data_IF_959530449503
#
_entry.id   IF_959530449503
#
_cell.length_a   1.000
_cell.length_b   1.000
_cell.length_c   1.000
_cell.angle_alpha   90.00
_cell.angle_beta   90.00
_cell.angle_gamma   90.00
#
_symmetry.space_group_name_H-M   'P 1'
#
loop_
_entity.id
_entity.type
_entity.pdbx_description
1 polymer ?
#
# COMPACT_ATOMS: atom_id res chain seq x y z
N UNK A 1 -14.22 7.07 -5.48
CA UNK A 1 -14.30 5.97 -4.62
C UNK A 1 -13.30 6.11 -3.30
N UNK A 2 -12.21 7.07 -3.28
CA UNK A 2 -12.23 7.60 -1.83
C UNK A 2 -13.19 8.20 -1.44
N UNK A 3 -14.20 7.78 -0.76
CA UNK A 3 -14.97 8.38 -0.48
C UNK A 3 -14.67 8.56 1.05
N UNK A 4 -15.60 9.26 2.35
CA UNK A 4 -15.61 9.40 3.41
C UNK A 4 -15.63 8.06 4.69
N UNK A 5 -16.52 7.43 4.13
CA UNK A 5 -17.11 5.88 4.79
C UNK A 5 -16.73 4.73 4.54
N UNK A 6 -16.66 4.18 2.96
CA UNK A 6 -16.25 2.85 2.98
C UNK A 6 -14.89 3.06 2.63
N UNK A 7 -14.12 3.96 1.99
CA UNK A 7 -12.68 4.02 1.47
C UNK A 7 -11.59 3.65 3.05
N UNK A 8 -12.32 4.88 3.84
CA UNK A 8 -10.92 4.89 5.17
C UNK A 8 -11.39 3.39 6.20
N UNK A 9 -12.30 2.95 6.00
CA UNK A 9 -12.91 1.55 6.63
C UNK A 9 -12.23 0.42 5.83
N UNK A 10 -12.10 0.29 4.69
CA UNK A 10 -11.90 -1.07 4.06
C UNK A 10 -10.61 -0.98 3.26
N UNK A 11 -9.99 0.35 3.24
CA UNK A 11 -8.52 -0.04 2.94
C UNK A 11 -7.66 -0.35 4.12
N UNK A 12 -7.50 0.19 5.29
CA UNK A 12 -6.77 0.30 6.49
C UNK A 12 -7.36 -1.07 7.11
N UNK A 13 -8.37 -1.68 7.23
CA UNK A 13 -8.89 -3.13 7.57
C UNK A 13 -7.68 -4.28 6.76
N UNK A 14 -7.98 -3.99 5.46
CA UNK A 14 -7.49 -5.40 4.51
C UNK A 14 -5.96 -5.19 4.30
N UNK A 15 -5.59 -3.77 4.77
CA UNK A 15 -3.80 -3.56 4.48
C UNK A 15 -3.18 -3.93 5.22
N UNK A 16 -3.83 -3.76 6.06
CA UNK A 16 -2.98 -4.44 7.71
C UNK A 16 -2.38 -6.10 7.57
N UNK A 17 -3.27 -6.52 6.78
CA UNK A 17 -3.18 -8.20 6.49
C UNK A 17 -1.65 -8.67 6.36
N UNK A 18 -1.01 -8.25 5.28
CA UNK A 18 0.70 -8.51 4.88
C UNK A 18 1.50 -7.82 5.77
N UNK A 19 1.18 -6.29 6.36
CA UNK A 19 1.72 -5.54 6.96
C UNK A 19 2.06 -6.52 8.51
N UNK A 20 0.89 -7.23 9.23
CA UNK A 20 1.31 -8.25 10.10
C UNK A 20 2.06 -9.17 9.79
N UNK A 21 1.95 -10.35 9.07
CA UNK A 21 2.52 -10.90 8.31
C UNK A 21 3.84 -10.77 7.71
N UNK A 22 4.14 -10.25 7.27
CA UNK A 22 5.54 -9.40 7.07
C UNK A 22 6.47 -9.61 8.30
N UNK A 23 5.62 -8.47 9.43
CA UNK A 23 6.45 -8.51 10.34
C UNK A 23 6.68 -9.27 11.11
N UNK A 24 5.75 -10.20 11.37
CA UNK A 24 6.10 -11.81 11.88
C UNK A 24 7.17 -12.41 11.54
N UNK A 25 7.07 -12.91 10.27
CA UNK A 25 8.83 -13.19 9.30
C UNK A 25 9.91 -12.58 9.94
N UNK A 26 10.14 -11.14 9.12
CA UNK A 26 11.08 -10.41 9.67
C UNK A 26 11.71 -10.24 11.21
N UNK A 27 10.39 -9.83 12.05
CA UNK A 27 10.80 -10.01 13.55
C UNK A 27 11.14 -10.85 14.31
N UNK A 28 10.54 -11.91 14.11
CA UNK A 28 10.64 -13.48 14.40
C UNK A 28 12.20 -13.67 14.47
N UNK A 29 12.35 -14.14 12.56
CA UNK A 29 13.54 -14.79 12.41
C UNK A 29 14.77 -13.88 12.42
N UNK A 30 14.66 -12.57 11.94
CA UNK A 30 15.53 -11.41 12.03
C UNK A 30 15.62 -10.50 12.59
N UNK A 31 14.79 -10.55 13.67
CA UNK A 31 14.78 -8.80 14.67
C UNK A 31 14.88 -7.54 13.56
N UNK A 32 14.41 -7.75 12.55
CA UNK A 32 14.28 -6.56 11.90
C UNK A 32 12.92 -5.77 11.45
N UNK A 33 13.30 -4.67 12.18
CA UNK A 33 12.20 -3.36 12.49
C UNK A 33 10.89 -2.87 11.27
N UNK A 34 10.95 -3.61 10.21
CA UNK A 34 10.69 -3.42 9.02
C UNK A 34 9.66 -3.84 8.34
N UNK A 35 9.00 -4.80 9.10
CA UNK A 35 8.49 -6.06 8.00
C UNK A 35 6.93 -5.23 7.59
N UNK A 36 6.41 -4.32 8.27
CA UNK A 36 4.95 -3.61 8.31
C UNK A 36 5.30 -2.24 6.59
N UNK A 37 6.40 -1.92 6.92
CA UNK A 37 7.24 -1.02 5.21
C UNK A 37 7.49 -1.18 4.46
N UNK A 38 8.13 -2.99 4.59
CA UNK A 38 8.64 -3.75 3.66
C UNK A 38 7.40 -4.38 2.62
N UNK A 39 6.23 -4.66 3.36
CA UNK A 39 4.84 -5.18 2.29
C UNK A 39 3.91 -3.41 2.10
N UNK A 40 3.66 -2.57 3.30
CA UNK A 40 3.13 -0.98 2.16
C UNK A 40 3.69 -0.59 0.97
N UNK A 41 5.59 -0.97 0.99
CA UNK A 41 6.10 -0.08 0.22
C UNK A 41 6.20 -0.94 -0.97
N UNK A 42 6.41 -2.18 -1.16
CA UNK A 42 5.84 -3.22 -1.91
C UNK A 42 4.70 -2.87 -3.21
N UNK A 43 3.47 -2.95 -2.38
CA UNK A 43 2.00 -2.76 -2.73
C UNK A 43 2.31 -1.43 -3.54
N UNK A 44 2.73 -0.38 -3.12
CA UNK A 44 2.95 1.33 -3.66
C UNK A 44 3.89 1.18 -4.61
N UNK A 45 4.94 1.00 -4.68
CA UNK A 45 6.01 0.65 -6.00
C UNK A 45 4.83 -0.20 -6.93
N UNK A 46 4.31 -1.53 -7.04
CA UNK A 46 3.27 -2.07 -7.63
C UNK A 46 2.48 -1.45 -8.63
N UNK A 47 1.66 -0.51 -7.64
CA UNK A 47 0.30 0.68 -7.59
C UNK A 47 0.92 1.28 -9.06
N UNK A 48 2.02 2.35 -8.42
CA UNK A 48 2.61 3.22 -8.89
C UNK A 48 2.86 3.14 -10.46
N UNK A 49 3.97 1.85 -10.67
CA UNK A 49 4.33 1.60 -11.98
C UNK A 49 2.53 1.19 -12.70
N UNK A 50 1.77 0.51 -12.51
CA UNK A 50 0.94 -0.03 -13.03
C UNK A 50 0.09 1.21 -13.58
N UNK A 51 0.18 2.45 -12.41
CA UNK A 51 -0.75 3.27 -12.86
C UNK A 51 -0.55 4.23 -13.29
N UNK A 52 0.85 4.88 -13.61
CA UNK A 52 1.92 5.02 -14.13
C UNK A 52 1.54 4.43 -15.67
N UNK A 53 2.24 3.40 -15.92
CA UNK A 53 2.69 2.32 -17.07
C UNK A 53 1.41 2.20 -17.95
N UNK A 54 0.42 1.35 -17.17
CA UNK A 54 -0.63 1.16 -17.96
C UNK A 54 -2.09 2.16 -17.79
N UNK A 55 -2.47 2.71 -16.71
CA UNK A 55 -3.38 3.16 -16.80
C UNK A 55 -3.23 4.97 -17.43
N UNK A 56 -2.26 5.26 -17.18
CA UNK A 56 -1.74 6.65 -18.18
C UNK A 56 -0.97 6.23 -19.02
N UNK A 57 -0.18 5.47 -19.42
CA UNK A 57 0.72 5.48 -20.17
C UNK A 57 -0.23 4.62 -21.30
N UNK A 58 -1.17 3.55 -21.19
CA UNK A 58 -1.69 2.75 -22.22
C UNK A 58 -3.02 3.61 -22.48
N UNK A 59 -4.29 3.58 -21.59
CA UNK A 59 -5.31 3.95 -21.96
C UNK A 59 -5.44 5.39 -21.34
N UNK A 60 -4.98 6.31 -21.21
CA UNK A 60 -4.85 7.81 -21.16
C UNK A 60 -5.37 8.14 -20.10
N UNK A 61 -5.90 7.63 -18.98
CA UNK A 61 -6.12 8.14 -17.79
C UNK A 61 -5.90 9.23 -17.05
N UNK A 62 -5.91 10.26 -16.36
CA UNK A 62 -5.09 11.37 -15.39
C UNK A 62 -4.32 10.72 -14.76
N UNK A 63 -3.41 11.38 -14.00
CA UNK A 63 -2.68 10.02 -12.60
C UNK A 63 -3.62 10.98 -11.80
N UNK A 64 -4.12 12.27 -11.63
CA UNK A 64 -5.48 12.81 -10.93
C UNK A 64 -6.82 12.03 -10.32
N UNK A 65 -6.86 11.06 -11.42
CA UNK A 65 -7.89 10.47 -11.30
C UNK A 65 -7.36 9.14 -10.83
N UNK A 66 -6.26 8.29 -10.64
CA UNK A 66 -5.94 6.80 -10.37
C UNK A 66 -4.88 6.69 -9.55
N UNK A 67 -4.51 8.04 -9.02
CA UNK A 67 -3.53 7.46 -7.70
C UNK A 67 -4.07 6.89 -6.82
N UNK A 68 -2.55 5.70 -6.36
CA UNK A 68 -2.78 5.22 -5.11
C UNK A 68 -3.58 5.47 -3.41
N UNK A 69 -4.03 4.97 -2.95
CA UNK A 69 -3.83 5.47 -1.09
C UNK A 69 -2.81 5.03 -0.64
N UNK A 70 -2.23 6.54 0.34
CA UNK A 70 -1.17 6.52 1.01
C UNK A 70 -1.05 5.54 2.06
N UNK A 71 -0.02 4.41 1.89
CA UNK A 71 0.04 4.06 3.23
C UNK A 71 1.40 3.78 3.95
N UNK A 72 2.40 4.70 4.08
CA UNK A 72 3.62 4.31 4.16
C UNK A 72 3.38 5.33 5.76
N UNK A 73 3.16 6.29 5.75
CA UNK A 73 2.75 6.44 7.29
C UNK A 73 2.26 5.74 8.34
N UNK A 74 0.82 4.83 8.10
CA UNK A 74 0.25 3.75 8.95
C UNK A 74 1.11 2.71 9.34
N UNK A 75 2.28 2.18 8.33
CA UNK A 75 3.20 1.29 7.91
C UNK A 75 4.28 1.52 8.85
N UNK A 76 4.50 2.83 9.04
CA UNK A 76 5.98 3.03 10.01
C UNK A 76 5.78 3.20 11.49
N UNK A 77 4.01 3.77 11.89
CA UNK A 77 3.85 3.51 13.14
C UNK A 77 3.81 2.21 13.54
N UNK A 78 3.32 1.01 12.35
CA UNK A 78 2.97 -0.41 13.14
C UNK A 78 4.48 -0.72 13.63
#
# INVERSE_FOLDING_TARGET
>A
WKDRRMWPTVVPILGVTFCAASQAFFWVNFRLPFGAVFAALGLLIGEWINRYVNFWGWTYFPISLVFPSALIVPAIWL
#
